data_IF_821077965766
#
_entry.id   IF_821077965766
#
_cell.length_a   1.000
_cell.length_b   1.000
_cell.length_c   1.000
_cell.angle_alpha   90.00
_cell.angle_beta   90.00
_cell.angle_gamma   90.00
#
_symmetry.space_group_name_H-M   'P 1'
#
loop_
_entity.id
_entity.type
_entity.pdbx_description
1 polymer ?
#
# COMPACT_ATOMS: atom_id res chain seq x y z
N UNK A 1 8.98 19.73 17.10
CA UNK A 1 7.35 18.66 17.46
C UNK A 1 7.95 17.38 17.77
N UNK A 2 7.33 16.38 18.52
CA UNK A 2 7.98 14.81 18.46
C UNK A 2 6.54 14.04 17.81
N UNK A 3 7.09 13.62 16.84
CA UNK A 3 5.86 12.70 16.02
C UNK A 3 6.05 11.40 16.98
N UNK A 4 4.50 10.73 17.20
CA UNK A 4 4.19 9.04 17.43
C UNK A 4 3.39 8.67 16.28
N UNK A 5 3.53 7.68 15.87
CA UNK A 5 3.03 6.73 15.11
C UNK A 5 2.06 5.32 16.25
N UNK A 6 1.20 5.89 15.74
CA UNK A 6 0.18 4.68 16.92
C UNK A 6 -0.53 3.58 15.04
N UNK A 7 -0.16 2.35 15.53
CA UNK A 7 -0.48 1.39 14.82
C UNK A 7 -1.76 0.14 15.49
N UNK A 8 -2.81 0.46 14.99
CA UNK A 8 -3.75 -0.32 15.72
C UNK A 8 -3.79 -1.88 14.91
N UNK A 9 -3.40 -1.56 13.66
CA UNK A 9 -3.79 -2.76 12.95
C UNK A 9 -2.71 -2.97 11.89
N UNK A 10 -1.81 -2.62 11.06
CA UNK A 10 -0.97 -2.59 9.70
C UNK A 10 0.06 -1.24 9.78
N UNK A 11 1.14 -1.42 9.80
CA UNK A 11 2.30 -1.09 9.12
C UNK A 11 3.30 -1.72 8.39
N UNK A 12 2.78 -1.82 7.57
CA UNK A 12 3.59 -2.87 6.50
C UNK A 12 4.23 -2.14 5.25
N UNK A 13 5.39 -2.95 4.36
CA UNK A 13 5.54 -2.02 3.28
C UNK A 13 5.92 -0.92 3.45
N UNK A 14 5.25 0.04 2.59
CA UNK A 14 4.93 1.15 2.08
C UNK A 14 4.18 1.99 3.58
N UNK A 15 3.44 1.40 4.32
CA UNK A 15 2.87 1.90 5.37
C UNK A 15 4.06 1.57 6.73
N UNK A 16 5.01 0.73 6.95
CA UNK A 16 6.45 0.88 7.50
C UNK A 16 7.00 2.08 7.57
N UNK A 17 7.37 2.22 5.99
CA UNK A 17 8.48 3.19 5.57
C UNK A 17 7.50 4.82 6.03
N UNK A 18 6.06 4.78 5.80
CA UNK A 18 5.24 5.82 6.83
C UNK A 18 5.55 5.98 8.32
N UNK A 19 5.96 4.73 8.65
CA UNK A 19 5.66 4.41 10.30
C UNK A 19 7.03 5.26 10.95
N UNK A 20 7.93 4.66 10.17
CA UNK A 20 9.94 4.85 10.26
C UNK A 20 10.32 6.47 10.37
N UNK A 21 9.61 6.99 10.01
CA UNK A 21 9.77 8.63 10.21
C UNK A 21 9.62 9.11 11.55
N UNK A 22 8.58 8.36 12.27
CA UNK A 22 8.17 9.04 13.46
C UNK A 22 9.43 8.88 14.69
N UNK A 23 9.33 9.70 15.51
CA UNK A 23 10.31 9.56 16.79
C UNK A 23 10.45 8.48 17.68
N UNK A 24 8.82 8.04 17.50
CA UNK A 24 8.05 6.89 18.66
C UNK A 24 7.05 6.01 17.45
N UNK A 25 7.38 5.00 17.82
CA UNK A 25 6.73 3.75 17.11
C UNK A 25 6.00 3.16 18.01
N UNK A 26 4.55 3.09 18.16
CA UNK A 26 3.63 2.15 18.84
C UNK A 26 2.92 1.39 18.88
N UNK A 27 2.55 -0.04 18.73
CA UNK A 27 2.17 -0.99 18.03
C UNK A 27 1.07 -1.72 18.66
N UNK A 28 -0.12 -2.20 18.15
CA UNK A 28 -1.23 -3.14 19.13
C UNK A 28 -0.39 -4.27 18.80
N UNK A 29 -0.36 -5.05 20.17
CA UNK A 29 0.11 -6.75 20.16
C UNK A 29 -0.16 -7.75 18.98
N UNK A 30 -1.12 -7.73 18.10
CA UNK A 30 -1.28 -8.22 16.92
C UNK A 30 -1.27 -7.16 15.57
N UNK A 31 -1.13 -6.20 16.02
CA UNK A 31 -0.56 -5.12 14.54
C UNK A 31 0.32 -5.92 13.85
N UNK A 32 0.06 -6.04 12.07
CA UNK A 32 1.04 -6.23 11.33
C UNK A 32 1.98 -5.71 11.11
N UNK A 33 3.43 -5.29 11.22
CA UNK A 33 4.43 -4.87 11.14
C UNK A 33 5.75 -5.60 10.10
N UNK A 34 6.66 -4.47 9.64
CA UNK A 34 7.30 -4.71 8.43
C UNK A 34 7.53 -5.16 7.48
N UNK A 35 7.25 -6.25 6.60
CA UNK A 35 7.17 -6.62 5.48
C UNK A 35 8.22 -5.42 4.45
N UNK A 36 9.49 -5.38 4.99
CA UNK A 36 10.33 -4.18 4.41
C UNK A 36 10.98 -5.30 3.20
N UNK A 37 10.18 -5.00 1.94
CA UNK A 37 10.70 -5.87 1.00
C UNK A 37 9.88 -5.29 -0.54
N UNK A 38 10.28 -5.57 -1.71
CA UNK A 38 9.86 -5.60 -3.44
C UNK A 38 8.83 -6.94 -3.60
N UNK A 39 7.91 -6.64 -3.98
CA UNK A 39 7.92 -7.80 -4.69
C UNK A 39 7.14 -6.76 -6.10
N UNK A 40 6.94 -7.46 -7.20
CA UNK A 40 6.01 -7.49 -8.38
C UNK A 40 5.53 -8.91 -9.25
N UNK A 41 4.38 -8.91 -9.09
CA UNK A 41 3.52 -9.75 -10.24
C UNK A 41 3.13 -9.72 -11.67
N UNK A 42 3.60 -9.70 -12.11
CA UNK A 42 3.21 -9.77 -14.22
C UNK A 42 3.07 -10.77 -14.68
N UNK A 43 1.69 -10.99 -15.25
CA UNK A 43 0.59 -11.81 -15.39
C UNK A 43 1.58 -11.67 -17.21
N UNK A 44 1.52 -12.93 -18.27
CA UNK A 44 2.13 -12.09 -19.62
C UNK A 44 1.12 -13.45 -20.24
N UNK A 45 0.24 -12.76 -21.16
CA UNK A 45 -0.35 -13.43 -22.20
C UNK A 45 -0.03 -13.70 -23.64
N UNK A 46 1.30 -13.20 -23.91
CA UNK A 46 1.76 -13.18 -25.43
C UNK A 46 1.75 -14.50 -26.21
N UNK A 47 1.84 -15.84 -25.33
CA UNK A 47 1.40 -16.95 -25.48
C UNK A 47 -0.08 -17.64 -26.09
N UNK A 48 -0.95 -16.61 -25.24
CA UNK A 48 -2.11 -16.78 -26.12
C UNK A 48 -2.80 -16.15 -26.81
N UNK A 49 -2.06 -14.99 -27.11
CA UNK A 49 -2.36 -13.97 -28.04
C UNK A 49 -1.76 -14.64 -29.85
N UNK A 50 -0.61 -15.44 -29.45
CA UNK A 50 -0.14 -16.37 -30.53
C UNK A 50 -0.80 -17.39 -30.96
N UNK A 51 -1.35 -17.80 -30.00
CA UNK A 51 -2.48 -18.97 -30.28
C UNK A 51 -3.40 -18.37 -30.98
N UNK A 52 -3.98 -17.35 -30.82
CA UNK A 52 -5.22 -16.80 -31.24
C UNK A 52 -4.91 -15.60 -32.80
N UNK A 53 -4.01 -15.82 -33.38
CA UNK A 53 -3.10 -14.94 -34.72
C UNK A 53 -3.26 -13.56 -34.42
N UNK A 54 -3.24 -13.16 -33.08
CA UNK A 54 -2.67 -11.75 -32.52
C UNK A 54 -1.48 -11.50 -31.94
N UNK A 55 -1.12 -10.50 -33.22
CA UNK A 55 -0.09 -9.88 -32.81
C UNK A 55 -0.09 -8.53 -32.21
N UNK A 56 0.94 -7.83 -30.95
CA UNK A 56 1.17 -6.94 -30.15
C UNK A 56 2.67 -6.23 -30.97
N UNK A 57 2.55 -5.00 -31.43
CA UNK A 57 3.28 -4.30 -31.66
C UNK A 57 3.91 -3.27 -30.69
N UNK A 58 4.77 -3.25 -29.88
CA UNK A 58 5.30 -2.50 -28.74
C UNK A 58 6.47 -1.26 -29.24
N UNK A 59 5.72 -0.27 -29.37
CA UNK A 59 7.17 0.63 -29.78
C UNK A 59 7.53 1.17 -28.79
N UNK A 60 9.14 1.36 -28.46
CA UNK A 60 9.02 2.11 -27.26
C UNK A 60 11.03 3.19 -27.59
N UNK A 61 11.08 4.44 -27.23
CA UNK A 61 11.97 4.74 -27.25
C UNK A 61 12.91 4.67 -25.85
N UNK A 62 14.50 4.15 -25.53
CA UNK A 62 15.36 3.99 -24.92
C UNK A 62 15.36 2.44 -24.46
N UNK A 63 16.67 1.79 -24.61
CA UNK A 63 16.55 0.15 -24.41
C UNK A 63 15.63 -0.34 -23.17
N UNK A 64 15.68 0.19 -22.02
CA UNK A 64 15.22 -0.13 -20.96
C UNK A 64 13.62 0.49 -20.74
N UNK A 65 13.23 1.37 -21.60
CA UNK A 65 11.62 2.24 -21.28
C UNK A 65 10.75 1.25 -20.93
N UNK A 66 10.89 -0.60 -21.39
CA UNK A 66 9.86 -1.82 -20.92
C UNK A 66 11.14 -2.45 -20.97
N UNK A 67 11.03 -3.07 -19.61
CA UNK A 67 11.88 -4.45 -19.52
C UNK A 67 11.23 -5.39 -19.99
N UNK A 68 9.42 -5.62 -18.94
CA UNK A 68 8.96 -6.47 -19.01
C UNK A 68 7.56 -5.79 -19.13
N UNK A 69 6.61 -6.67 -20.44
CA UNK A 69 5.09 -6.17 -21.04
C UNK A 69 4.37 -7.76 -20.48
N UNK A 70 3.03 -7.18 -20.54
CA UNK A 70 2.24 -8.43 -20.38
C UNK A 70 1.43 -9.18 -21.80
N UNK A 71 1.80 -8.47 -22.92
CA UNK A 71 1.21 -8.92 -24.28
C UNK A 71 2.49 -9.42 -24.74
N UNK A 72 3.42 -8.70 -25.14
CA UNK A 72 4.79 -9.18 -25.83
C UNK A 72 5.26 -10.35 -25.51
N UNK A 73 6.33 -10.51 -26.20
CA UNK A 73 7.42 -11.44 -25.87
C UNK A 73 8.39 -10.90 -24.25
N UNK A 74 8.79 -11.65 -23.31
CA UNK A 74 9.42 -11.07 -22.87
C UNK A 74 10.92 -11.58 -22.53
N UNK A 75 12.11 -11.02 -23.24
CA UNK A 75 13.38 -11.27 -22.95
C UNK A 75 14.16 -11.95 -21.87
N UNK A 76 15.23 -12.62 -21.51
CA UNK A 76 15.85 -12.88 -21.05
C UNK A 76 16.48 -11.62 -19.83
N UNK A 77 17.24 -11.13 -21.21
CA UNK A 77 17.74 -9.76 -20.98
C UNK A 77 16.87 -8.76 -19.81
N UNK A 78 15.63 -8.78 -20.51
CA UNK A 78 14.31 -8.42 -19.57
C UNK A 78 14.35 -8.40 -18.24
N UNK A 79 14.03 -9.73 -18.45
CA UNK A 79 13.81 -10.13 -17.31
C UNK A 79 15.02 -9.92 -15.87
N UNK A 80 16.05 -10.28 -16.41
CA UNK A 80 17.57 -9.69 -15.70
C UNK A 80 17.42 -8.40 -15.45
N UNK A 81 17.31 -7.08 -16.01
CA UNK A 81 16.97 -6.09 -15.80
C UNK A 81 16.10 -5.88 -14.98
N UNK A 82 14.73 -6.58 -15.17
CA UNK A 82 13.67 -6.11 -13.63
C UNK A 82 13.99 -6.77 -12.52
N UNK A 83 15.21 -7.56 -12.53
CA UNK A 83 15.30 -8.30 -11.15
C UNK A 83 16.53 -7.01 -10.67
N UNK A 84 17.49 -6.88 -11.23
CA UNK A 84 18.08 -5.38 -11.06
C UNK A 84 17.30 -4.27 -10.03
N UNK A 85 16.38 -4.19 -11.26
CA UNK A 85 15.54 -2.63 -10.62
C UNK A 85 14.99 -2.96 -9.61
N UNK A 86 14.49 -4.59 -9.52
CA UNK A 86 13.98 -4.42 -7.79
C UNK A 86 14.86 -4.72 -6.55
N UNK A 87 15.65 -5.40 -7.22
CA UNK A 87 16.98 -5.26 -5.74
C UNK A 87 17.41 -3.84 -5.87
N UNK A 88 17.48 -2.93 -6.49
CA UNK A 88 18.05 -1.81 -6.29
C UNK A 88 16.63 -0.68 -5.53
N UNK A 89 15.04 -1.39 -6.07
CA UNK A 89 13.93 -0.77 -5.21
C UNK A 89 14.27 -1.24 -3.44
N UNK A 90 14.60 -2.50 -3.78
CA UNK A 90 14.54 -2.61 -2.01
C UNK A 90 15.88 -2.30 -1.51
N UNK A 91 17.27 -2.42 -2.07
CA UNK A 91 18.33 -1.47 -0.62
C UNK A 91 18.00 -0.09 -1.40
N UNK A 92 17.66 0.84 -1.67
CA UNK A 92 16.93 1.88 -1.39
C UNK A 92 15.48 2.06 -0.25
N UNK A 93 14.78 1.31 -0.49
CA UNK A 93 14.05 0.94 0.92
C UNK A 93 14.71 0.61 2.52
N UNK A 94 15.57 -0.32 2.35
CA UNK A 94 16.60 -0.63 3.43
C UNK A 94 17.26 0.79 3.84
N UNK A 95 18.15 1.41 3.23
CA UNK A 95 18.43 2.65 3.41
C UNK A 95 17.47 3.88 3.91
N UNK A 96 16.33 4.06 3.41
CA UNK A 96 15.29 4.63 4.12
C UNK A 96 15.45 4.31 5.46
N UNK A 97 14.60 3.33 5.42
CA UNK A 97 14.59 2.55 7.00
C UNK A 97 15.96 2.69 8.04
N UNK A 98 16.98 2.47 7.50
CA UNK A 98 17.84 3.02 8.51
C UNK A 98 18.77 4.03 8.42
N UNK A 99 18.33 4.73 7.76
CA UNK A 99 18.29 6.39 7.66
C UNK A 99 17.47 7.17 9.15
N UNK A 100 15.95 6.34 9.00
CA UNK A 100 15.11 6.49 10.36
C UNK A 100 15.67 6.05 11.26
N UNK A 101 15.35 4.81 11.38
CA UNK A 101 15.82 3.88 12.34
C UNK A 101 17.44 3.57 12.84
N UNK A 102 18.48 4.12 13.14
CA UNK A 102 19.90 3.43 13.13
C UNK A 102 20.27 2.76 13.51
N UNK A 103 19.55 2.48 14.89
CA UNK A 103 19.51 1.81 15.64
C UNK A 103 18.96 -0.03 15.45
N UNK A 104 17.93 -0.15 14.31
CA UNK A 104 17.77 -1.40 13.44
C UNK A 104 18.66 -2.31 12.93
N UNK A 105 18.55 -3.46 13.22
CA UNK A 105 19.37 -4.33 12.82
C UNK A 105 18.73 -4.67 11.61
N UNK A 106 18.96 -3.77 9.87
CA UNK A 106 18.36 -3.99 8.97
C UNK A 106 18.41 -5.40 7.69
N UNK A 107 19.27 -5.61 8.41
CA UNK A 107 19.41 -6.76 7.18
C UNK A 107 18.34 -8.39 8.16
N UNK A 108 18.75 -8.41 9.54
CA UNK A 108 18.03 -9.43 9.78
C UNK A 108 16.35 -9.03 9.72
N UNK A 109 15.99 -8.08 9.36
CA UNK A 109 14.34 -7.26 9.41
C UNK A 109 13.87 -7.18 7.78
N UNK A 110 14.63 -6.69 6.47
CA UNK A 110 14.26 -6.28 5.69
C UNK A 110 14.28 -7.74 4.96
N UNK A 111 14.10 -8.93 4.98
CA UNK A 111 13.89 -10.04 4.39
C UNK A 111 12.53 -10.34 3.77
N UNK A 112 11.56 -9.10 3.62
CA UNK A 112 10.07 -9.28 3.29
C UNK A 112 8.79 -9.74 3.79
N UNK A 113 9.35 -10.28 5.39
CA UNK A 113 8.71 -10.91 6.21
C UNK A 113 7.83 -9.90 7.16
N UNK A 114 6.69 -10.22 7.84
CA UNK A 114 5.40 -9.75 8.38
C UNK A 114 5.91 -9.96 9.89
N UNK A 115 5.75 -9.16 11.02
CA UNK A 115 6.03 -10.47 12.30
C UNK A 115 4.34 -9.26 12.91
N UNK A 116 4.11 -9.75 13.84
CA UNK A 116 3.29 -9.21 15.01
C UNK A 116 3.89 -8.12 15.62
N UNK A 117 3.00 -7.04 16.47
CA UNK A 117 3.35 -5.70 17.19
C UNK A 117 4.60 -6.34 18.07
N UNK A 118 4.42 -7.41 19.03
CA UNK A 118 4.86 -8.17 19.86
C UNK A 118 6.30 -8.75 19.55
N UNK A 119 6.33 -9.09 18.46
CA UNK A 119 7.62 -10.04 17.51
C UNK A 119 8.68 -8.84 17.43
N UNK A 120 7.62 -7.48 16.50
CA UNK A 120 8.48 -6.70 15.94
C UNK A 120 8.83 -6.11 17.05
N UNK A 121 8.07 -5.89 18.22
CA UNK A 121 9.11 -4.76 19.44
C UNK A 121 10.21 -5.83 19.74
N UNK A 122 10.24 -6.78 19.99
CA UNK A 122 11.73 -8.04 20.34
C UNK A 122 12.79 -7.71 18.93
N UNK A 123 12.00 -7.26 17.63
CA UNK A 123 13.08 -7.30 16.64
C UNK A 123 13.64 -5.49 16.67
N UNK A 124 12.78 -4.90 17.40
CA UNK A 124 13.47 -3.44 16.93
C UNK A 124 12.76 -2.55 16.10
N UNK A 125 11.44 -3.00 15.44
CA UNK A 125 10.73 -2.09 14.21
C UNK A 125 9.79 -1.41 14.99
N UNK A 126 9.47 -1.74 16.28
CA UNK A 126 8.49 -0.75 17.30
C UNK A 126 9.26 -0.73 18.39
N UNK A 127 8.71 0.76 19.03
CA UNK A 127 9.33 1.09 20.96
C UNK A 127 8.65 0.63 21.79
N UNK A 128 7.16 0.49 21.29
CA UNK A 128 6.35 -0.02 22.66
C UNK A 128 4.76 -0.57 22.39
N UNK A 129 4.27 -1.58 22.86
CA UNK A 129 3.13 -2.22 23.01
C UNK A 129 2.19 -1.42 23.25
N UNK A 130 0.89 -1.14 22.38
CA UNK A 130 -0.30 -0.47 23.11
C UNK A 130 -1.26 -0.26 22.02
N UNK A 131 -2.58 0.20 22.17
CA UNK A 131 -2.95 1.27 20.83
C UNK A 131 -3.44 2.62 21.00
N UNK A 132 -3.87 2.94 19.32
CA UNK A 132 -4.14 4.21 19.96
C UNK A 132 -4.80 4.91 20.95
N UNK A 133 -5.83 4.10 21.46
CA UNK A 133 -6.68 4.69 22.66
C UNK A 133 -5.93 5.11 24.37
N UNK A 134 -5.21 3.83 23.84
CA UNK A 134 -4.30 3.75 24.97
C UNK A 134 -3.24 4.89 25.07
N UNK A 135 -2.60 5.00 24.40
CA UNK A 135 -1.70 6.76 24.25
C UNK A 135 -2.40 8.09 24.21
N UNK A 136 -3.69 8.01 23.69
CA UNK A 136 -4.69 9.24 23.68
C UNK A 136 -5.18 9.15 25.13
N UNK A 137 -5.82 8.13 25.96
CA UNK A 137 -5.90 8.00 27.53
C UNK A 137 -4.79 8.58 28.32
N UNK A 138 -3.84 8.12 27.72
CA UNK A 138 -2.47 8.67 28.67
C UNK A 138 -1.64 9.66 28.47
N UNK A 139 -2.07 10.31 27.47
CA UNK A 139 -1.96 11.74 26.93
C UNK A 139 -2.69 12.43 27.54
N UNK A 140 -4.13 12.59 27.67
CA UNK A 140 -5.28 13.23 27.92
C UNK A 140 -5.29 13.88 29.91
N UNK A 141 -4.16 12.77 30.29
CA UNK A 141 -3.35 12.74 31.37
C UNK A 141 -2.93 14.41 32.42
N UNK A 142 -2.03 14.91 31.14
CA UNK A 142 -1.06 16.32 31.24
C UNK A 142 -1.28 16.91 29.69
N UNK A 143 -2.17 16.96 29.00
CA UNK A 143 -2.58 17.79 27.92
C UNK A 143 -3.71 17.62 27.43
N UNK A 144 -3.90 18.63 26.56
CA UNK A 144 -5.11 18.47 25.24
C UNK A 144 -5.09 18.34 24.12
N UNK A 145 -5.97 16.73 23.86
CA UNK A 145 -6.20 16.51 22.93
C UNK A 145 -6.73 17.18 21.75
N UNK A 146 -6.59 17.39 20.84
CA UNK A 146 -7.25 17.86 20.00
C UNK A 146 -7.25 17.47 18.77
N UNK A 147 -8.49 16.73 18.09
CA UNK A 147 -8.30 15.94 16.75
C UNK A 147 -8.46 16.97 15.71
N UNK A 148 -7.14 16.54 14.66
CA UNK A 148 -6.92 17.30 13.53
C UNK A 148 -7.14 16.32 12.33
N UNK A 149 -8.17 16.89 11.51
CA UNK A 149 -8.40 16.20 10.12
C UNK A 149 -8.42 17.05 9.17
N UNK A 150 -7.41 16.72 8.12
CA UNK A 150 -6.86 17.17 6.87
C UNK A 150 -8.02 16.69 6.11
N UNK A 151 -9.15 18.00 5.55
CA UNK A 151 -9.83 17.17 4.43
C UNK A 151 -9.82 18.37 3.60
N UNK A 152 -10.14 17.72 2.43
CA UNK A 152 -9.89 18.61 1.20
C UNK A 152 -11.66 19.07 0.95
N UNK A 153 -11.60 20.63 0.64
CA UNK A 153 -12.64 21.01 0.18
C UNK A 153 -13.16 20.46 -1.42
N UNK A 154 -14.63 19.58 -0.66
CA UNK A 154 -15.22 19.23 -2.05
C UNK A 154 -15.63 20.07 -2.85
N UNK A 155 -15.22 20.38 -4.42
CA UNK A 155 -15.45 21.50 -5.63
C UNK A 155 -16.98 21.27 -5.14
N UNK A 156 -18.10 22.45 -5.41
CA UNK A 156 -19.53 22.63 -5.38
C UNK A 156 -20.06 21.46 -6.96
N UNK A 157 -19.36 21.17 -7.92
CA UNK A 157 -19.45 20.04 -8.62
C UNK A 157 -19.19 18.24 -7.70
N UNK A 158 -18.61 18.34 -6.94
CA UNK A 158 -18.34 17.06 -6.33
C UNK A 158 -19.53 16.29 -5.73
N UNK A 159 -20.44 17.01 -5.26
CA UNK A 159 -21.85 17.69 -4.61
C UNK A 159 -22.75 17.16 -5.66
N UNK A 160 -22.80 17.71 -6.85
CA UNK A 160 -23.77 17.40 -7.92
C UNK A 160 -23.40 15.80 -8.54
N UNK A 161 -22.29 15.69 -8.70
CA UNK A 161 -22.08 14.12 -9.68
C UNK A 161 -22.58 12.84 -8.80
N UNK A 162 -21.59 13.66 -7.46
CA UNK A 162 -22.10 12.13 -6.55
C UNK A 162 -23.94 11.92 -6.35
N UNK A 163 -24.63 12.68 -6.26
CA UNK A 163 -25.82 12.94 -6.37
C UNK A 163 -26.66 12.28 -7.35
N UNK A 164 -26.01 12.66 -8.71
CA UNK A 164 -26.49 12.29 -10.03
C UNK A 164 -26.05 11.07 -10.26
N UNK A 165 -24.94 10.37 -9.42
CA UNK A 165 -24.92 8.97 -9.83
C UNK A 165 -25.77 7.94 -9.13
N UNK A 166 -25.85 8.16 -7.69
CA UNK A 166 -27.07 7.72 -7.04
C UNK A 166 -28.59 7.88 -7.07
N UNK A 167 -28.67 8.86 -8.33
CA UNK A 167 -30.39 8.69 -8.39
C UNK A 167 -30.31 8.08 -10.09
N UNK A 168 -29.43 7.90 -10.44
CA UNK A 168 -29.18 7.03 -11.98
C UNK A 168 -29.25 5.72 -11.50
N UNK A 169 -28.56 5.36 -10.48
CA UNK A 169 -28.29 3.82 -9.69
C UNK A 169 -29.77 3.39 -9.22
N UNK A 170 -30.69 4.46 -8.40
CA UNK A 170 -31.99 3.67 -7.90
C UNK A 170 -33.06 4.08 -8.75
N UNK A 171 -32.75 4.55 -10.53
CA UNK A 171 -33.98 4.60 -11.25
C UNK A 171 -33.26 3.29 -11.60
N UNK A 172 -32.41 2.56 -12.27
CA UNK A 172 -31.77 1.76 -12.58
C UNK A 172 -32.27 0.36 -12.17
N UNK A 173 -31.71 0.57 -10.66
CA UNK A 173 -32.58 -0.74 -10.08
C UNK A 173 -34.17 -0.57 -10.01
N UNK A 174 -34.80 0.79 -9.59
CA UNK A 174 -36.70 0.39 -10.27
C UNK A 174 -37.13 0.03 -11.05
N UNK A 175 -36.07 0.36 -12.61
CA UNK A 175 -36.79 -0.30 -13.46
C UNK A 175 -36.24 -1.49 -13.59
N UNK A 176 -35.41 -1.96 -13.31
CA UNK A 176 -35.21 -3.58 -12.99
C UNK A 176 -36.11 -4.35 -12.41
N UNK A 177 -36.48 -3.78 -11.23
CA UNK A 177 -37.46 -4.66 -9.71
C UNK A 177 -38.84 -5.05 -10.85
N UNK A 178 -39.20 -3.42 -11.41
CA UNK A 178 -40.53 -3.15 -12.60
C UNK A 178 -40.78 -4.58 -13.56
N UNK A 179 -39.65 -4.78 -14.19
CA UNK A 179 -39.36 -5.75 -14.98
C UNK A 179 -39.38 -7.36 -14.55
N UNK A 180 -39.62 -7.75 -13.09
CA UNK A 180 -40.32 -8.99 -12.60
C UNK A 180 -41.46 -8.96 -12.21
N UNK A 181 -42.28 -8.51 -12.77
CA UNK A 181 -44.07 -8.69 -12.19
C UNK A 181 -44.16 -9.58 -13.47
N UNK A 182 -45.13 -11.03 -13.09
CA UNK A 182 -45.31 -11.54 -14.20
C UNK A 182 -47.04 -10.84 -14.13
N UNK A 183 -47.29 -10.89 -15.54
CA UNK A 183 -48.54 -10.76 -16.27
C UNK A 183 -49.41 -11.87 -15.57
N UNK A 184 -49.92 -11.95 -14.72
CA UNK A 184 -51.07 -12.60 -14.36
C UNK A 184 -52.47 -11.88 -14.95
#
# INVERSE_FOLDING_TARGET
IRLTVAVDKVAASGGYMMACVADRIVAAPFAIIGSIGVVAQIPNFHRLLKKNDIDVELHTAGEFKRTLTLFGENTEQGREKFREDLNETHELFKEFVHQQRPSLDIDSVATGEHWFGTQAKEKGLVDAIGTSDDLLIAEMENHEVVGVRYARRKRLMDRFTGSAAESVDRLLLRWWQRGEKPLL
#
